data_IF_716164892478
#
_entry.id   IF_716164892478
#
_cell.length_a   1.000
_cell.length_b   1.000
_cell.length_c   1.000
_cell.angle_alpha   90.00
_cell.angle_beta   90.00
_cell.angle_gamma   90.00
#
_symmetry.space_group_name_H-M   'P 1'
#
loop_
_entity.id
_entity.type
_entity.pdbx_description
1 polymer ?
#
# COMPACT_ATOMS: atom_id res chain seq x y z
N UNK A 1 5.66 59.31 4.29
CA UNK A 1 5.93 58.58 3.05
C UNK A 1 7.24 57.97 3.11
N UNK A 2 7.95 56.93 3.10
CA UNK A 2 8.91 56.60 3.13
C UNK A 2 9.99 56.60 1.78
N UNK A 3 10.88 56.48 2.70
CA UNK A 3 12.34 57.13 1.40
C UNK A 3 13.36 56.02 1.08
N UNK A 4 13.81 55.87 0.04
CA UNK A 4 14.44 54.32 -0.36
C UNK A 4 15.90 55.33 0.18
N UNK A 5 16.26 54.22 1.46
CA UNK A 5 17.89 54.45 1.87
C UNK A 5 19.00 54.68 0.82
N UNK A 6 18.84 53.87 -0.16
CA UNK A 6 20.28 53.52 -1.49
C UNK A 6 20.15 55.24 -2.45
N UNK A 7 18.69 55.38 -2.96
CA UNK A 7 18.72 56.95 -3.37
C UNK A 7 17.71 57.95 -3.43
N UNK A 8 17.41 57.88 -2.27
CA UNK A 8 16.48 58.78 -1.51
C UNK A 8 15.34 59.50 -1.95
N UNK A 9 14.46 58.60 -3.01
CA UNK A 9 13.08 58.72 -3.86
C UNK A 9 12.49 58.01 -2.83
N UNK A 10 11.30 59.18 -2.75
CA UNK A 10 9.69 58.42 -2.03
C UNK A 10 9.49 56.78 -2.62
N UNK A 11 9.06 56.10 -1.87
CA UNK A 11 8.62 54.78 -1.95
C UNK A 11 7.35 54.82 -2.29
N UNK A 12 6.28 54.09 -3.06
CA UNK A 12 4.81 53.78 -2.93
C UNK A 12 4.68 53.33 -1.70
N UNK A 13 3.13 53.89 -1.43
CA UNK A 13 2.73 53.09 0.02
C UNK A 13 2.25 51.91 0.68
N UNK A 14 3.06 50.76 -0.80
CA UNK A 14 2.87 49.34 -0.59
C UNK A 14 4.07 48.90 -0.42
N UNK A 15 4.13 47.64 0.10
CA UNK A 15 5.37 46.67 0.57
C UNK A 15 6.04 46.09 -0.42
N UNK A 16 6.83 47.08 -1.63
CA UNK A 16 7.58 46.84 -2.59
C UNK A 16 9.03 45.95 -2.30
N UNK A 17 9.25 44.78 -3.11
CA UNK A 17 10.81 44.53 -2.26
C UNK A 17 11.67 44.83 -3.13
N UNK A 18 11.46 45.52 -4.39
CA UNK A 18 12.60 46.36 -4.95
C UNK A 18 12.41 47.81 -5.26
N UNK A 19 13.22 48.67 -4.49
CA UNK A 19 12.86 49.98 -5.44
C UNK A 19 12.50 50.14 -6.83
N UNK A 20 11.97 51.01 -7.39
CA UNK A 20 11.01 50.94 -8.35
C UNK A 20 12.34 52.19 -9.49
N UNK A 21 12.85 52.95 -8.36
CA UNK A 21 13.96 54.04 -9.32
C UNK A 21 15.48 53.23 -9.31
N UNK A 22 15.76 52.74 -8.24
CA UNK A 22 17.37 52.17 -8.59
C UNK A 22 17.15 50.96 -8.66
N UNK A 23 16.12 49.87 -8.48
CA UNK A 23 16.34 48.26 -8.56
C UNK A 23 16.96 47.84 -7.11
N UNK A 24 17.07 48.60 -6.00
CA UNK A 24 17.63 48.34 -4.49
C UNK A 24 16.65 47.09 -3.99
N UNK A 25 17.39 45.82 -3.45
CA UNK A 25 16.77 45.20 -2.70
C UNK A 25 16.13 45.79 -1.23
N UNK A 26 15.19 45.99 -0.92
CA UNK A 26 14.33 46.87 0.34
C UNK A 26 14.61 46.08 1.25
N UNK A 27 14.31 44.45 1.32
CA UNK A 27 14.13 43.81 2.59
C UNK A 27 14.93 44.17 3.55
N UNK A 28 14.21 43.89 4.72
CA UNK A 28 15.08 44.09 6.41
C UNK A 28 16.22 43.54 6.30
N UNK A 29 17.63 44.34 6.01
CA UNK A 29 18.77 43.99 6.28
C UNK A 29 19.36 43.61 7.74
N UNK A 30 18.53 42.59 8.16
CA UNK A 30 19.05 41.55 9.43
C UNK A 30 19.22 40.77 10.31
N UNK A 31 18.53 39.56 9.40
CA UNK A 31 18.74 37.97 9.51
C UNK A 31 19.48 37.73 8.78
N UNK A 32 21.17 37.61 8.62
CA UNK A 32 21.09 36.53 7.83
C UNK A 32 20.92 35.04 9.12
N UNK A 33 19.96 34.36 8.36
CA UNK A 33 19.81 33.04 8.80
C UNK A 33 20.97 32.07 8.43
N UNK A 34 22.16 32.05 9.19
CA UNK A 34 23.25 31.15 9.38
C UNK A 34 22.05 29.67 10.27
N UNK A 35 22.05 28.50 8.67
CA UNK A 35 21.30 27.60 9.99
C UNK A 35 22.51 26.74 10.64
N UNK A 36 22.19 26.82 12.20
CA UNK A 36 22.82 25.77 12.85
C UNK A 36 23.57 24.82 12.28
N UNK A 37 25.23 24.57 12.42
CA UNK A 37 25.80 23.88 12.18
C UNK A 37 24.83 22.41 12.75
N UNK A 38 24.82 21.17 11.56
CA UNK A 38 23.94 20.16 11.69
C UNK A 38 25.12 19.32 12.70
N UNK A 39 24.42 18.86 13.72
CA UNK A 39 25.20 17.41 14.23
C UNK A 39 25.42 16.88 13.55
N UNK A 40 26.73 16.12 13.32
CA UNK A 40 27.04 14.55 12.10
C UNK A 40 26.18 13.38 13.49
N UNK A 41 25.10 13.39 12.96
CA UNK A 41 24.22 12.31 14.02
C UNK A 41 22.89 12.61 14.16
N UNK A 42 22.08 13.97 13.32
CA UNK A 42 20.61 13.39 13.32
C UNK A 42 20.22 13.05 12.23
N UNK A 43 19.71 11.50 12.75
CA UNK A 43 18.93 10.74 11.37
C UNK A 43 17.29 11.26 11.98
N UNK A 44 16.60 11.90 10.65
CA UNK A 44 15.21 11.89 10.57
C UNK A 44 14.59 12.07 11.37
N UNK A 45 14.04 12.88 11.98
CA UNK A 45 12.31 13.40 12.82
C UNK A 45 12.61 14.78 13.25
N UNK A 46 11.74 15.56 12.20
CA UNK A 46 10.62 17.29 12.66
C UNK A 46 11.06 17.78 10.97
N UNK A 47 9.37 17.35 11.26
CA UNK A 47 8.61 17.57 9.60
C UNK A 47 7.41 17.24 9.44
N UNK A 48 6.47 17.64 10.57
CA UNK A 48 4.93 17.49 10.84
C UNK A 48 4.59 18.69 10.59
N UNK A 49 4.39 18.65 9.02
CA UNK A 49 2.98 19.46 8.48
C UNK A 49 1.28 19.27 8.53
N UNK A 50 0.56 19.99 8.52
CA UNK A 50 -0.88 19.98 8.50
C UNK A 50 -1.15 19.03 7.78
N UNK A 51 -1.19 18.84 6.72
CA UNK A 51 -1.35 17.47 5.79
C UNK A 51 -0.87 15.85 5.79
N UNK A 52 -0.01 15.64 6.80
CA UNK A 52 0.50 14.13 6.78
C UNK A 52 -0.39 13.24 6.89
N UNK A 53 -0.21 11.82 6.71
CA UNK A 53 -0.91 10.55 6.73
C UNK A 53 -0.56 10.33 8.11
N UNK A 54 -1.94 9.74 8.83
CA UNK A 54 -2.20 9.85 10.58
C UNK A 54 -1.13 8.84 11.04
N UNK A 55 -0.71 7.68 10.69
CA UNK A 55 0.09 6.47 10.71
C UNK A 55 1.56 7.23 10.72
N UNK A 56 1.82 8.03 10.32
CA UNK A 56 3.42 8.57 10.27
C UNK A 56 3.33 9.74 10.92
N UNK A 57 2.26 10.22 11.50
CA UNK A 57 2.50 11.05 12.92
C UNK A 57 2.46 9.98 14.15
N UNK A 58 2.16 8.69 14.32
CA UNK A 58 2.06 7.95 15.31
C UNK A 58 2.68 8.06 16.73
N UNK A 59 3.47 8.38 16.50
CA UNK A 59 4.09 9.08 17.87
C UNK A 59 3.89 10.46 18.80
N UNK A 60 3.12 10.83 18.37
CA UNK A 60 2.18 12.00 18.77
C UNK A 60 0.50 11.56 19.13
N UNK A 61 0.40 10.88 17.66
CA UNK A 61 -1.13 10.41 17.55
C UNK A 61 -1.75 9.03 19.17
N UNK A 62 -0.73 8.33 19.04
CA UNK A 62 -0.53 6.86 19.46
C UNK A 62 -0.47 5.79 18.46
N UNK A 63 -0.44 4.48 18.77
CA UNK A 63 -0.55 3.42 17.48
C UNK A 63 -1.80 3.25 17.10
N UNK A 64 -2.98 3.12 18.18
CA UNK A 64 -4.08 2.40 17.49
C UNK A 64 -4.68 3.71 17.01
N UNK A 65 -4.82 5.03 17.45
CA UNK A 65 -5.18 6.09 16.78
C UNK A 65 -4.79 6.40 15.24
N UNK A 66 -3.50 6.38 15.26
CA UNK A 66 -3.36 6.71 14.14
C UNK A 66 -3.62 5.22 13.10
N UNK A 67 -3.46 4.09 13.34
CA UNK A 67 -3.71 3.28 12.78
C UNK A 67 -5.32 3.29 12.49
N UNK A 68 -6.39 3.06 13.20
CA UNK A 68 -7.50 3.13 12.91
C UNK A 68 -7.77 4.90 12.07
N UNK A 69 -7.47 5.97 12.14
CA UNK A 69 -7.71 7.01 11.69
C UNK A 69 -7.10 6.97 10.20
N UNK A 70 -6.05 6.18 9.78
CA UNK A 70 -5.00 6.20 8.59
C UNK A 70 -6.15 4.94 8.33
N UNK A 71 -6.63 3.79 8.31
CA UNK A 71 -7.36 2.89 7.73
C UNK A 71 -8.53 3.26 7.43
N UNK A 72 -9.89 4.09 7.97
CA UNK A 72 -10.73 4.95 7.75
C UNK A 72 -11.13 5.90 6.78
N UNK A 73 -9.53 7.14 7.04
CA UNK A 73 -9.57 7.85 6.08
C UNK A 73 -9.46 6.79 4.18
N UNK A 74 -8.76 5.89 4.13
CA UNK A 74 -8.10 5.52 3.07
C UNK A 74 -9.25 4.41 2.73
N UNK A 75 -10.17 3.64 3.51
CA UNK A 75 -11.55 3.08 3.55
C UNK A 75 -12.62 3.95 2.96
N UNK A 76 -12.81 5.21 3.40
CA UNK A 76 -13.96 5.99 3.14
C UNK A 76 -13.49 7.27 2.14
N UNK A 77 -12.28 7.79 1.74
CA UNK A 77 -11.77 9.11 1.15
C UNK A 77 -10.69 8.68 0.52
N UNK A 78 -10.63 7.67 -0.25
CA UNK A 78 -8.95 7.26 -0.89
C UNK A 78 -8.62 8.27 -1.78
N UNK A 79 -9.59 8.89 -2.62
CA UNK A 79 -8.77 10.02 -3.02
C UNK A 79 -8.26 11.21 -1.80
N UNK A 80 -9.21 11.55 -1.95
CA UNK A 80 -8.50 12.91 -0.58
C UNK A 80 -7.21 12.33 -0.13
N UNK A 81 -7.52 11.16 0.73
CA UNK A 81 -6.40 10.51 1.12
C UNK A 81 -4.81 10.55 0.02
N UNK A 82 -4.98 9.95 -0.95
CA UNK A 82 -4.06 9.64 -1.55
C UNK A 82 -3.46 10.77 -2.12
N UNK A 83 -4.38 11.58 -1.99
CA UNK A 83 -3.75 13.12 -3.33
C UNK A 83 -2.75 14.08 -2.07
N UNK A 84 -3.53 13.77 -0.90
CA UNK A 84 -2.61 14.82 0.31
C UNK A 84 -1.04 13.67 0.60
N UNK A 85 -1.07 12.89 0.43
CA UNK A 85 -0.11 11.36 1.18
C UNK A 85 0.85 11.53 0.32
N UNK A 86 2.23 12.63 1.41
CA UNK A 86 3.53 12.61 0.85
C UNK A 86 3.79 11.48 -0.34
N UNK A 87 4.45 12.20 -1.17
CA UNK A 87 5.54 11.12 -2.50
C UNK A 87 6.87 10.54 -2.04
N UNK A 88 7.08 11.03 -1.05
CA UNK A 88 8.64 11.00 -0.59
C UNK A 88 8.92 11.17 0.86
N UNK A 89 9.77 10.36 1.19
CA UNK A 89 10.21 10.27 2.92
C UNK A 89 10.60 9.20 3.26
N UNK A 90 10.47 7.76 2.35
CA UNK A 90 10.85 6.35 3.12
C UNK A 90 9.93 5.79 3.04
N UNK A 91 10.17 4.93 2.76
CA UNK A 91 9.17 3.06 2.62
C UNK A 91 9.07 2.74 3.91
N UNK A 92 9.54 3.11 4.84
CA UNK A 92 9.54 2.41 6.59
C UNK A 92 8.08 2.60 7.09
N UNK A 93 7.81 3.41 7.10
CA UNK A 93 6.32 3.95 8.15
C UNK A 93 5.10 3.26 7.35
N UNK A 94 5.29 3.54 5.64
CA UNK A 94 4.00 2.53 4.92
C UNK A 94 4.27 1.12 4.90
N UNK A 95 5.44 0.63 4.98
CA UNK A 95 5.62 -0.48 5.45
C UNK A 95 5.17 -1.10 6.42
N UNK A 96 5.25 -0.68 7.51
CA UNK A 96 4.64 -0.85 8.88
C UNK A 96 3.43 -1.00 8.68
N UNK A 97 3.02 0.11 8.61
CA UNK A 97 1.48 -0.08 8.10
C UNK A 97 0.79 -1.10 7.62
N UNK A 98 1.30 -1.43 6.60
CA UNK A 98 1.25 -2.70 5.62
C UNK A 98 1.31 -4.00 6.11
N UNK A 99 2.21 -4.21 6.80
CA UNK A 99 2.56 -5.49 7.46
C UNK A 99 1.64 -5.64 8.93
N UNK A 100 1.68 -4.49 9.29
CA UNK A 100 0.27 -4.30 10.71
C UNK A 100 -0.89 -4.91 10.50
N UNK A 101 -1.57 -4.15 9.28
CA UNK A 101 -3.27 -3.92 9.31
C UNK A 101 -3.06 -5.45 8.07
N UNK A 102 -2.21 -5.64 7.45
CA UNK A 102 -1.91 -6.62 6.34
C UNK A 102 -1.86 -8.42 7.57
N UNK A 103 -1.55 -8.34 8.42
CA UNK A 103 -0.90 -9.32 9.38
C UNK A 103 -2.51 -9.72 10.52
N UNK A 104 -2.89 -8.62 10.55
CA UNK A 104 -4.18 -8.86 11.36
C UNK A 104 -5.40 -9.31 10.56
N UNK A 105 -5.78 -8.56 9.39
CA UNK A 105 -6.54 -9.22 8.28
C UNK A 105 -5.90 -11.18 8.05
N UNK A 106 -4.83 -11.21 7.73
CA UNK A 106 -4.38 -12.45 7.22
C UNK A 106 -4.43 -13.66 8.68
N UNK A 107 -4.09 -13.02 9.79
CA UNK A 107 -4.51 -13.86 10.95
C UNK A 107 -5.40 -14.46 10.91
N UNK A 108 -6.76 -13.65 11.00
CA UNK A 108 -8.46 -13.70 10.77
C UNK A 108 -8.67 -14.87 9.84
N UNK A 109 -8.37 -14.26 8.13
CA UNK A 109 -8.49 -15.34 7.48
C UNK A 109 -7.91 -16.54 7.58
N UNK A 110 -6.59 -16.52 8.15
CA UNK A 110 -5.99 -17.80 8.56
C UNK A 110 -6.95 -19.27 9.66
N UNK A 111 -7.52 -17.87 10.36
CA UNK A 111 -8.22 -18.64 11.46
C UNK A 111 -9.47 -19.46 11.03
N UNK A 112 -10.01 -18.65 10.39
CA UNK A 112 -11.05 -19.12 9.77
C UNK A 112 -10.89 -20.61 8.69
N UNK A 113 -9.71 -20.12 8.00
CA UNK A 113 -9.48 -21.37 7.14
C UNK A 113 -9.15 -22.96 8.06
N UNK A 114 -8.45 -22.45 9.03
CA UNK A 114 -8.32 -23.80 10.22
C UNK A 114 -9.55 -24.36 11.01
N UNK A 115 -10.79 -23.19 11.23
CA UNK A 115 -11.55 -24.01 11.69
C UNK A 115 -12.86 -24.91 10.19
N UNK A 116 -12.21 -24.11 8.96
CA UNK A 116 -13.42 -25.01 7.72
C UNK A 116 -12.29 -26.09 7.79
N UNK A 117 -10.89 -26.20 7.92
CA UNK A 117 -10.38 -27.79 7.56
C UNK A 117 -11.17 -28.54 8.91
N UNK A 118 -10.90 -28.03 10.25
CA UNK A 118 -11.32 -28.91 11.28
C UNK A 118 -12.92 -29.46 10.87
N UNK A 119 -13.88 -28.61 10.46
CA UNK A 119 -15.39 -29.50 9.89
C UNK A 119 -15.26 -29.92 8.35
N UNK A 120 -14.36 -29.19 7.82
CA UNK A 120 -14.95 -29.61 6.04
C UNK A 120 -13.94 -30.96 5.47
N UNK A 121 -12.66 -31.00 6.62
CA UNK A 121 -11.56 -32.24 6.19
C UNK A 121 -10.64 -31.69 5.52
N UNK A 122 -9.21 -32.77 5.02
CA UNK A 122 -8.14 -32.40 4.90
C UNK A 122 -8.34 -31.71 3.10
N UNK A 123 -7.54 -30.64 3.32
CA UNK A 123 -7.19 -30.48 1.99
C UNK A 123 -6.90 -31.21 0.43
N UNK A 124 -6.11 -32.37 0.62
CA UNK A 124 -5.80 -33.35 -0.23
C UNK A 124 -6.48 -34.55 0.38
N UNK A 125 -7.85 -35.11 0.52
CA UNK A 125 -8.03 -36.32 0.99
C UNK A 125 -7.68 -36.92 -0.17
N UNK A 126 -7.60 -36.98 -1.03
CA UNK A 126 -6.35 -38.59 -1.67
C UNK A 126 -5.40 -38.91 -1.64
N UNK A 127 -4.43 -38.21 -0.23
CA UNK A 127 -2.89 -38.48 -0.08
C UNK A 127 -3.47 -39.32 1.47
N UNK A 128 -5.01 -39.63 2.16
CA UNK A 128 -5.14 -39.62 3.30
C UNK A 128 -5.50 -41.28 3.06
N UNK A 129 -4.17 -42.63 3.47
CA UNK A 129 -4.07 -43.80 2.83
C UNK A 129 -4.95 -44.20 4.26
N UNK A 130 -5.39 -43.69 5.08
CA UNK A 130 -6.04 -44.18 6.59
C UNK A 130 -7.04 -43.47 6.52
N UNK A 131 -8.52 -43.62 6.25
CA UNK A 131 -9.63 -42.56 6.17
C UNK A 131 -10.06 -42.04 7.66
N UNK A 132 -9.95 -43.41 8.87
CA UNK A 132 -10.15 -43.55 10.18
C UNK A 132 -9.31 -41.73 10.80
N UNK A 133 -7.73 -41.84 9.69
CA UNK A 133 -7.36 -40.98 10.64
C UNK A 133 -7.37 -39.49 9.47
N UNK A 134 -8.58 -39.47 8.93
CA UNK A 134 -9.08 -38.15 8.22
C UNK A 134 -9.38 -36.94 8.66
N UNK A 135 -9.82 -37.18 9.83
CA UNK A 135 -10.23 -35.99 11.09
C UNK A 135 -9.38 -35.24 11.77
N UNK A 136 -7.94 -36.56 12.37
CA UNK A 136 -6.95 -36.03 12.57
C UNK A 136 -6.12 -34.94 11.90
N UNK A 137 -5.64 -36.04 11.04
CA UNK A 137 -5.03 -34.68 9.97
C UNK A 137 -5.60 -33.65 9.59
N UNK A 138 -7.19 -33.76 8.79
CA UNK A 138 -7.60 -32.35 8.54
C UNK A 138 -7.35 -31.32 9.89
N UNK A 139 -8.25 -31.28 11.02
CA UNK A 139 -7.41 -30.44 12.30
C UNK A 139 -5.86 -30.21 12.51
N UNK A 140 -4.88 -31.09 12.44
CA UNK A 140 -3.49 -30.31 12.72
C UNK A 140 -3.09 -30.30 11.36
N UNK A 141 -3.57 -30.24 10.17
CA UNK A 141 -3.22 -29.21 9.10
C UNK A 141 -3.54 -27.89 9.07
N UNK A 142 -5.06 -27.57 9.60
CA UNK A 142 -5.67 -26.67 9.61
C UNK A 142 -4.98 -25.83 10.36
N UNK A 143 -4.81 -26.31 11.62
CA UNK A 143 -3.90 -25.87 13.35
C UNK A 143 -2.37 -25.47 13.06
N UNK A 144 -2.19 -26.39 12.27
CA UNK A 144 -0.65 -25.57 11.94
C UNK A 144 -0.11 -25.33 11.00
N UNK A 145 -1.02 -24.94 9.68
CA UNK A 145 -1.16 -23.86 8.71
C UNK A 145 -1.56 -22.59 9.35
N UNK A 146 -2.17 -22.56 9.96
CA UNK A 146 -2.89 -21.18 10.79
C UNK A 146 -1.47 -20.84 11.53
N UNK A 147 -0.62 -21.37 12.64
CA UNK A 147 0.47 -21.41 13.30
C UNK A 147 1.76 -20.66 12.90
N UNK A 148 2.30 -21.93 11.29
CA UNK A 148 2.75 -21.21 10.38
C UNK A 148 2.63 -19.81 9.70
N UNK A 149 1.40 -19.89 9.11
CA UNK A 149 0.99 -18.68 8.57
C UNK A 149 0.67 -17.47 9.49
N UNK A 150 0.56 -17.58 10.66
CA UNK A 150 0.58 -15.90 11.71
C UNK A 150 2.32 -15.61 11.51
N UNK A 151 2.87 -16.50 12.07
CA UNK A 151 4.56 -16.78 12.11
C UNK A 151 4.94 -15.86 10.96
N UNK A 152 5.01 -16.32 9.69
CA UNK A 152 5.51 -16.04 8.43
C UNK A 152 4.21 -15.02 8.25
N UNK A 153 3.46 -14.31 8.15
CA UNK A 153 2.68 -13.59 7.85
C UNK A 153 3.42 -12.03 7.41
N UNK A 154 3.98 -11.70 8.27
CA UNK A 154 4.42 -10.67 8.22
C UNK A 154 5.75 -10.47 6.80
N UNK A 155 6.82 -11.21 6.71
CA UNK A 155 7.39 -11.84 5.36
C UNK A 155 6.78 -11.50 4.59
N UNK A 156 5.51 -12.70 4.33
CA UNK A 156 5.06 -12.93 2.90
C UNK A 156 4.28 -11.21 2.52
N UNK A 157 3.71 -10.84 3.87
CA UNK A 157 2.65 -9.48 3.70
C UNK A 157 4.00 -8.85 2.79
N UNK A 158 5.10 -8.66 3.33
CA UNK A 158 6.71 -7.59 3.01
C UNK A 158 6.86 -8.15 1.04
N UNK A 159 6.91 -9.25 1.28
CA UNK A 159 7.56 -9.14 0.03
C UNK A 159 5.81 -9.57 -0.78
N UNK A 160 4.91 -9.48 -0.49
CA UNK A 160 3.58 -9.40 -1.60
C UNK A 160 3.77 -7.88 -1.99
N UNK A 161 4.16 -6.67 -1.06
CA UNK A 161 3.84 -5.47 -1.14
C UNK A 161 5.03 -5.09 -1.79
N UNK A 162 6.41 -5.50 -2.17
CA UNK A 162 7.32 -4.99 -2.96
C UNK A 162 7.14 -5.44 -4.07
N UNK A 163 6.64 -6.90 -4.16
CA UNK A 163 6.72 -7.71 -5.89
C UNK A 163 5.16 -6.71 -6.30
N UNK A 164 3.92 -6.36 -5.65
CA UNK A 164 2.68 -5.84 -6.30
C UNK A 164 3.32 -4.19 -6.95
N UNK A 165 3.90 -3.62 -5.65
CA UNK A 165 4.33 -1.87 -6.16
C UNK A 165 5.07 -2.16 -7.28
N UNK A 166 6.06 -3.34 -7.59
CA UNK A 166 6.96 -3.37 -8.47
C UNK A 166 5.99 -3.92 -10.06
N UNK A 167 5.03 -4.44 -9.74
CA UNK A 167 4.46 -5.08 -11.05
C UNK A 167 4.00 -3.68 -11.30
N UNK A 168 3.04 -3.13 -10.78
CA UNK A 168 1.84 -1.47 -10.51
C UNK A 168 2.99 -1.08 -11.43
N UNK A 169 4.31 -0.64 -10.40
CA UNK A 169 4.99 0.66 -11.34
C UNK A 169 5.69 0.78 -12.42
N UNK A 170 6.14 -1.12 -12.74
CA UNK A 170 6.34 -1.54 -14.29
C UNK A 170 5.43 -1.27 -15.29
N UNK A 171 4.27 -2.04 -14.93
CA UNK A 171 2.98 -1.48 -15.73
C UNK A 171 2.66 -0.31 -15.86
N UNK A 172 3.09 0.66 -14.98
CA UNK A 172 2.89 2.45 -15.29
C UNK A 172 4.04 2.86 -15.69
N UNK A 173 5.56 2.50 -16.07
CA UNK A 173 6.12 2.77 -16.42
C UNK A 173 5.98 2.60 -18.35
N UNK A 174 5.64 1.10 -18.64
CA UNK A 174 5.02 0.86 -19.75
C UNK A 174 3.79 1.17 -20.78
N UNK A 175 2.94 1.69 -19.36
CA UNK A 175 1.72 2.56 -20.21
C UNK A 175 1.94 4.14 -20.65
N UNK A 176 3.43 4.07 -19.85
CA UNK A 176 3.80 5.92 -20.16
C UNK A 176 2.70 6.63 -18.96
N UNK A 177 2.65 6.18 -17.80
CA UNK A 177 1.57 6.43 -16.97
C UNK A 177 2.16 6.52 -15.59
N UNK A 178 3.81 6.66 -15.50
CA UNK A 178 4.30 6.94 -14.24
C UNK A 178 4.77 7.98 -14.30
N UNK A 179 4.44 9.19 -13.30
CA UNK A 179 5.06 10.65 -13.41
C UNK A 179 5.92 10.94 -11.81
N UNK A 180 5.76 9.58 -11.04
CA UNK A 180 6.53 9.88 -9.73
C UNK A 180 7.22 8.71 -9.89
N UNK A 181 8.40 8.27 -8.62
CA UNK A 181 8.98 6.98 -8.40
C UNK A 181 8.53 6.27 -7.80
N UNK A 182 8.97 4.89 -7.96
CA UNK A 182 9.25 4.06 -7.37
C UNK A 182 8.27 3.82 -5.68
N UNK A 183 8.88 4.47 -4.81
CA UNK A 183 8.63 5.12 -3.78
C UNK A 183 7.18 5.42 -3.69
N UNK A 184 6.75 6.34 -4.41
CA UNK A 184 5.16 6.52 -4.43
C UNK A 184 4.02 4.96 -4.72
N UNK A 185 4.32 4.35 -5.69
CA UNK A 185 3.73 3.51 -6.05
C UNK A 185 3.26 2.79 -4.93
N UNK A 186 4.69 2.55 -3.71
CA UNK A 186 4.90 1.55 -3.08
C UNK A 186 4.28 1.80 -1.62
N UNK A 187 4.15 3.39 -1.29
CA UNK A 187 3.46 3.85 -0.60
C UNK A 187 1.58 3.56 -0.99
N UNK A 188 1.44 3.88 -1.86
CA UNK A 188 -0.02 3.46 -2.39
C UNK A 188 -0.14 1.92 -2.17
N UNK A 189 0.72 1.31 -2.99
CA UNK A 189 0.54 -0.33 -2.31
C UNK A 189 0.25 -0.73 -0.82
N UNK A 190 0.77 -0.16 -0.51
CA UNK A 190 1.31 -0.51 1.79
C UNK A 190 -0.02 0.06 2.12
N UNK A 191 -0.18 1.71 1.87
CA UNK A 191 -1.24 1.84 2.56
C UNK A 191 -2.91 1.30 2.30
N UNK A 192 -3.12 0.96 0.82
CA UNK A 192 -4.26 0.26 0.36
C UNK A 192 -4.88 -1.44 0.99
N UNK A 193 -3.46 -1.75 1.78
CA UNK A 193 -3.69 -2.75 2.92
C UNK A 193 -4.88 -2.60 3.52
N UNK A 194 -5.22 -1.26 3.76
CA UNK A 194 -6.60 -0.75 4.34
C UNK A 194 -7.78 -2.28 4.70
N UNK A 195 -7.69 -2.76 3.24
CA UNK A 195 -8.53 -3.45 2.87
C UNK A 195 -8.60 -5.00 3.48
N UNK A 196 -7.47 -5.24 4.26
CA UNK A 196 -6.65 -6.39 5.34
C UNK A 196 -7.87 -6.19 6.76
N UNK A 197 -8.59 -5.14 6.99
CA UNK A 197 -9.53 -5.38 7.59
C UNK A 197 -10.84 -5.54 7.46
N UNK A 198 -11.57 -5.94 6.42
CA UNK A 198 -12.25 -6.61 5.55
C UNK A 198 -12.71 -7.79 6.12
N UNK A 199 -11.28 -8.65 5.57
CA UNK A 199 -10.82 -9.84 5.92
C UNK A 199 -11.63 -10.55 7.58
N UNK A 200 -11.75 -9.88 8.58
CA UNK A 200 -12.40 -9.98 9.81
C UNK A 200 -13.51 -10.09 9.69
N UNK A 201 -14.13 -10.04 8.46
CA UNK A 201 -15.22 -10.64 7.95
C UNK A 201 -15.69 -12.03 7.37
N UNK A 202 -16.17 -13.25 8.00
CA UNK A 202 -16.20 -14.21 7.39
C UNK A 202 -17.19 -14.26 6.14
N UNK A 203 -16.30 -15.45 4.99
CA UNK A 203 -17.01 -15.39 3.99
C UNK A 203 -16.89 -14.79 2.79
N UNK A 204 -17.66 -13.46 3.38
CA UNK A 204 -17.77 -12.40 1.61
C UNK A 204 -16.63 -11.45 2.11
N UNK A 205 -15.63 -11.38 3.32
CA UNK A 205 -14.66 -10.43 3.58
C UNK A 205 -13.63 -10.30 2.45
N UNK A 206 -13.25 -11.55 2.10
CA UNK A 206 -11.93 -11.43 1.13
C UNK A 206 -12.38 -11.13 -0.55
N UNK A 207 -13.84 -11.28 -0.82
CA UNK A 207 -14.57 -11.47 -1.69
C UNK A 207 -14.51 -9.46 -2.01
N UNK A 208 -14.77 -9.05 -1.09
CA UNK A 208 -15.12 -7.60 -0.72
C UNK A 208 -14.12 -6.58 -0.67
N UNK A 209 -12.90 -7.18 0.05
CA UNK A 209 -11.12 -6.10 0.27
C UNK A 209 -10.70 -6.45 -0.87
N UNK A 210 -10.83 -7.98 -2.13
CA UNK A 210 -10.52 -8.04 -3.25
C UNK A 210 -11.04 -6.70 -4.27
N UNK A 211 -12.30 -6.72 -4.00
CA UNK A 211 -12.58 -5.57 -5.06
C UNK A 211 -12.33 -4.08 -4.67
N UNK A 212 -12.56 -4.16 -3.30
CA UNK A 212 -12.28 -2.68 -2.83
C UNK A 212 -10.35 -2.37 -3.29
N UNK A 213 -10.28 -3.47 -3.15
CA UNK A 213 -8.40 -3.17 -2.97
C UNK A 213 -8.38 -2.61 -4.69
N UNK A 214 -8.71 -3.67 -5.47
CA UNK A 214 -8.54 -2.95 -7.11
C UNK A 214 -8.86 -1.26 -6.95
N UNK A 215 -10.08 -1.02 -6.67
CA UNK A 215 -10.28 0.62 -6.19
C UNK A 215 -9.45 1.25 -6.04
N UNK A 216 -8.90 1.29 -4.32
CA UNK A 216 -8.01 1.99 -3.83
C UNK A 216 -6.33 1.98 -5.03
N UNK A 217 -6.08 0.77 -5.24
CA UNK A 217 -5.18 0.94 -6.10
C UNK A 217 -5.32 1.80 -7.49
N UNK A 218 -6.48 2.03 -8.26
CA UNK A 218 -6.93 2.61 -9.10
C UNK A 218 -7.05 3.92 -8.35
N UNK A 219 -7.62 4.22 -7.61
CA UNK A 219 -7.57 5.67 -7.35
C UNK A 219 -6.56 5.91 -6.43
N UNK A 220 -5.61 5.48 -6.03
CA UNK A 220 -4.52 5.75 -4.82
C UNK A 220 -3.05 6.20 -6.61
N UNK A 221 -3.07 4.88 -7.52
CA UNK A 221 -2.15 5.30 -8.24
C UNK A 221 -2.67 6.48 -9.23
N UNK A 222 -3.57 6.44 -9.45
CA UNK A 222 -4.18 7.57 -10.53
C UNK A 222 -3.87 9.54 -9.65
N UNK A 223 -4.36 9.17 -8.39
CA UNK A 223 -3.79 10.76 -7.94
C UNK A 223 -2.80 11.02 -7.24
N UNK A 224 -1.84 9.89 -7.05
CA UNK A 224 0.00 9.89 -6.65
C UNK A 224 0.58 9.80 -8.17
N UNK A 225 0.43 9.47 -9.27
CA UNK A 225 1.06 9.46 -9.94
C UNK A 225 0.53 10.45 -11.21
N UNK A 226 -1.09 11.44 -10.95
CA UNK A 226 -1.47 12.39 -11.48
C UNK A 226 -1.61 12.20 -12.98
N UNK A 227 -2.24 10.50 -13.19
CA UNK A 227 -2.64 10.15 -14.15
C UNK A 227 -4.01 9.73 -14.50
N UNK A 228 -5.09 9.74 -15.51
CA UNK A 228 -6.05 9.38 -15.84
C UNK A 228 -6.22 7.97 -15.35
N UNK A 229 -7.51 8.13 -14.15
CA UNK A 229 -7.95 6.35 -13.93
C UNK A 229 -7.99 5.69 -14.74
N UNK A 230 -8.45 5.82 -16.32
CA UNK A 230 -8.30 4.26 -17.26
C UNK A 230 -6.42 4.08 -17.56
N UNK A 231 -5.74 4.70 -17.72
CA UNK A 231 -3.86 4.55 -17.25
C UNK A 231 -4.36 3.14 -16.05
N UNK A 232 -4.26 3.94 -14.80
CA UNK A 232 -4.33 3.22 -13.24
C UNK A 232 -4.67 2.29 -13.80
N UNK A 233 -6.66 2.12 -14.36
CA UNK A 233 -6.78 0.87 -14.04
C UNK A 233 -6.49 -0.24 -14.90
N UNK A 234 -5.49 0.36 -16.64
CA UNK A 234 -4.92 -0.52 -17.04
C UNK A 234 -3.85 -1.15 -16.36
N UNK A 235 -3.18 -0.80 -15.46
CA UNK A 235 -1.46 -0.62 -15.12
C UNK A 235 -1.81 -1.59 -13.37
N UNK A 236 -3.53 -1.73 -13.26
CA UNK A 236 -3.59 -3.14 -12.06
C UNK A 236 -4.69 -3.59 -12.94
N UNK A 237 -5.34 -3.97 -13.83
CA UNK A 237 -5.87 -4.75 -14.28
C UNK A 237 -5.52 -5.68 -15.34
N UNK A 238 -4.29 -5.42 -15.85
CA UNK A 238 -3.52 -6.08 -17.35
C UNK A 238 -2.47 -7.13 -16.24
N UNK A 239 -1.92 -6.73 -15.09
CA UNK A 239 -1.39 -8.26 -14.53
C UNK A 239 -2.66 -9.27 -14.15
N UNK A 240 -3.39 -8.66 -13.52
CA UNK A 240 -4.72 -10.00 -13.20
C UNK A 240 -4.92 -10.75 -13.72
N UNK A 241 -5.03 -9.85 -15.46
CA UNK A 241 -6.06 -10.55 -16.52
C UNK A 241 -4.94 -11.68 -16.66
N UNK A 242 -3.19 -11.10 -17.13
CA UNK A 242 -2.30 -11.80 -17.33
C UNK A 242 -2.08 -12.90 -16.30
N UNK A 243 -1.97 -12.83 -15.60
CA UNK A 243 -2.68 -14.22 -14.19
C UNK A 243 -3.56 -14.76 -14.33
N UNK A 244 -4.52 -14.94 -14.56
CA UNK A 244 -5.60 -15.20 -14.93
C UNK A 244 -5.74 -15.90 -15.87
N UNK A 245 -5.34 -15.36 -17.20
CA UNK A 245 -5.31 -16.04 -18.11
C UNK A 245 -3.81 -17.02 -18.23
N UNK A 246 -3.01 -16.99 -17.69
CA UNK A 246 -2.27 -18.04 -17.35
C UNK A 246 -2.42 -18.99 -15.98
N UNK A 247 -2.99 -18.97 -15.66
CA UNK A 247 -3.66 -20.35 -14.44
C UNK A 247 -4.79 -20.69 -15.03
N UNK A 248 -5.80 -20.37 -15.68
CA UNK A 248 -6.82 -20.76 -16.92
C UNK A 248 -5.59 -22.12 -17.63
N UNK A 249 -4.51 -21.43 -18.42
CA UNK A 249 -4.01 -22.22 -19.29
C UNK A 249 -4.05 -23.18 -18.80
N UNK A 250 -2.67 -23.12 -17.61
CA UNK A 250 -2.22 -24.22 -17.20
C UNK A 250 -3.38 -25.73 -16.16
N UNK A 251 -4.85 -25.02 -15.45
CA UNK A 251 -5.44 -25.89 -15.27
C UNK A 251 -6.18 -26.32 -16.37
N UNK A 252 -6.56 -25.89 -17.32
CA UNK A 252 -6.93 -26.53 -18.54
C UNK A 252 -5.88 -27.79 -19.31
N UNK A 253 -4.56 -27.04 -18.82
CA UNK A 253 -3.21 -28.18 -19.47
C UNK A 253 -3.44 -29.51 -18.49
N UNK A 254 -3.72 -29.67 -17.01
CA UNK A 254 -3.61 -30.37 -15.97
C UNK A 254 -4.97 -31.33 -16.12
N UNK A 255 -5.82 -30.31 -16.24
CA UNK A 255 -6.87 -31.29 -16.37
C UNK A 255 -7.14 -32.09 -17.59
N UNK A 256 -6.80 -31.24 -18.93
CA UNK A 256 -6.72 -32.69 -20.02
C UNK A 256 -5.75 -33.55 -19.96
N UNK A 257 -4.49 -33.22 -19.56
CA UNK A 257 -3.39 -34.08 -19.04
C UNK A 257 -3.89 -35.72 -17.69
N UNK A 258 -4.95 -35.31 -17.06
CA UNK A 258 -5.95 -36.03 -16.05
C UNK A 258 -6.41 -36.70 -16.51
N UNK A 259 -7.55 -36.20 -17.56
CA UNK A 259 -8.80 -37.05 -18.31
C UNK A 259 -7.81 -37.69 -19.55
N UNK A 260 -6.88 -37.85 -19.96
CA UNK A 260 -5.94 -38.22 -20.60
C UNK A 260 -5.32 -39.39 -19.84
N UNK A 261 -4.84 -39.55 -19.08
CA UNK A 261 -4.21 -40.30 -18.15
C UNK A 261 -5.24 -41.59 -17.46
N UNK A 262 -6.79 -40.75 -17.16
CA UNK A 262 -7.75 -42.02 -16.78
C UNK A 262 -8.46 -42.70 -17.78
N UNK A 263 -8.63 -42.28 -19.20
CA UNK A 263 -9.17 -42.87 -20.07
C UNK A 263 -8.45 -44.31 -20.41
N UNK A 264 -6.68 -43.57 -20.57
CA UNK A 264 -5.90 -44.69 -20.96
C UNK A 264 -5.64 -45.79 -19.29
N UNK A 265 -6.38 -45.96 -18.48
CA UNK A 265 -6.94 -46.86 -17.28
C UNK A 265 -7.78 -47.63 -17.50
N UNK A 266 -9.08 -46.99 -18.61
CA UNK A 266 -10.22 -47.62 -18.63
C UNK A 266 -10.31 -48.44 -20.32
N UNK A 267 -9.45 -48.25 -20.94
CA UNK A 267 -9.06 -49.58 -22.46
C UNK A 267 -8.07 -49.93 -22.00
#
# INVERSE_FOLDING_TARGET
MALCPHCQNALPEATVRYCPHCGSDLAPTGVVFTPPPIPAGASASAGGEPGGVPWEGRGRLGILDALFETTREVLASPAWFFRRMPKSGGIGAPLGYAVLVGWVGLVAASFYQAILHSVGGPSWPFFVERPEWAGAIAVIEGWLGFVVQAIFAPVFITIGVFIGAGIFHLMLLLLGAARRDFEATFRVTSYAQATAVLLLIPFCGQLVATVWAIVLYVIGLAEVHETSRGRAAAAVLLPLLLICCCCGAVLAVLLAGGLAAFLSQLG
#
